data_IF_299716621130
#
_entry.id   IF_299716621130
#
_cell.length_a   1.000
_cell.length_b   1.000
_cell.length_c   1.000
_cell.angle_alpha   90.00
_cell.angle_beta   90.00
_cell.angle_gamma   90.00
#
_symmetry.space_group_name_H-M   'P 1'
#
loop_
_entity.id
_entity.type
_entity.pdbx_description
1 polymer ?
#
# COMPACT_ATOMS: atom_id res chain seq x y z
N UNK A 1 11.32 2.57 -22.58
CA UNK A 1 10.61 4.23 -22.86
C UNK A 1 9.72 3.94 -23.41
N UNK A 2 8.51 4.34 -23.89
CA UNK A 2 7.42 4.22 -24.84
C UNK A 2 6.26 3.77 -23.98
N UNK A 3 5.19 4.11 -23.10
CA UNK A 3 4.03 3.79 -23.03
C UNK A 3 3.69 5.29 -21.61
N UNK A 4 2.38 5.23 -22.40
CA UNK A 4 1.40 6.38 -21.73
C UNK A 4 1.39 6.19 -19.99
N UNK A 5 2.20 7.11 -19.59
CA UNK A 5 2.88 7.81 -17.76
C UNK A 5 1.23 7.23 -17.37
N UNK A 6 0.70 6.20 -16.40
CA UNK A 6 -0.97 5.98 -16.44
C UNK A 6 -0.42 4.91 -15.39
N UNK A 7 -0.37 5.16 -14.27
CA UNK A 7 -0.49 4.64 -12.85
C UNK A 7 -1.44 4.98 -11.94
N UNK A 8 -1.55 3.79 -10.59
CA UNK A 8 -2.33 4.26 -9.79
C UNK A 8 -1.21 3.79 -8.05
N UNK A 9 -1.59 4.46 -7.26
CA UNK A 9 0.00 4.56 -6.23
C UNK A 9 -1.65 3.86 -4.81
N UNK A 10 -1.22 2.39 -4.32
CA UNK A 10 -2.20 2.21 -3.26
C UNK A 10 -1.22 2.18 -2.06
N UNK A 11 -2.46 2.42 -0.84
CA UNK A 11 -2.01 2.20 0.68
C UNK A 11 -1.99 0.80 1.20
N UNK A 12 -0.73 0.06 0.25
CA UNK A 12 -0.37 -1.24 0.66
C UNK A 12 1.29 -0.86 0.40
N UNK A 13 1.99 -2.50 1.30
CA UNK A 13 3.39 -2.64 1.75
C UNK A 13 3.48 -2.93 0.39
N UNK A 14 2.66 -4.14 -0.31
CA UNK A 14 3.17 -5.22 -1.27
C UNK A 14 1.66 -5.59 -1.77
N UNK A 15 1.80 -6.04 -3.27
CA UNK A 15 1.15 -6.52 -4.00
C UNK A 15 0.04 -7.75 -3.37
N UNK A 16 0.20 -8.46 -2.34
CA UNK A 16 -0.63 -9.28 -1.65
C UNK A 16 -0.94 -9.03 -0.98
N UNK A 17 -0.72 -8.04 -0.08
CA UNK A 17 -1.25 -6.89 0.82
C UNK A 17 -2.56 -5.81 0.04
N UNK A 18 -1.85 -5.28 -1.01
CA UNK A 18 -3.03 -5.20 -2.26
C UNK A 18 -4.62 -5.53 -2.21
N UNK A 19 -4.51 -6.88 -2.51
CA UNK A 19 -5.59 -8.13 -2.77
C UNK A 19 -6.17 -8.07 -1.53
N UNK A 20 -4.91 -8.37 -0.35
CA UNK A 20 -6.04 -8.82 1.15
C UNK A 20 -7.11 -7.38 1.31
N UNK A 21 -6.30 -5.93 1.15
CA UNK A 21 -6.87 -5.07 2.18
C UNK A 21 -7.70 -4.32 1.17
N UNK A 22 -7.92 -4.43 -0.34
CA UNK A 22 -8.24 -3.53 -0.99
C UNK A 22 -8.23 -2.37 -0.74
N UNK A 23 -7.16 -1.57 -0.75
CA UNK A 23 -6.48 -0.34 0.02
C UNK A 23 -6.70 0.61 -0.70
N UNK A 24 -7.34 1.73 -0.33
CA UNK A 24 -7.47 3.21 -1.16
C UNK A 24 -6.80 3.52 -2.11
N UNK A 25 -7.11 4.08 -3.20
CA UNK A 25 -6.09 4.70 -3.81
C UNK A 25 -5.68 6.05 -3.12
N UNK A 26 -4.31 6.10 -3.11
CA UNK A 26 -3.62 7.81 -2.43
C UNK A 26 -3.70 8.60 -3.50
N UNK A 27 -3.25 7.57 -5.24
CA UNK A 27 -3.11 8.53 -6.39
C UNK A 27 -3.33 8.27 -7.25
N UNK A 28 -4.22 8.66 -8.47
CA UNK A 28 -4.48 8.14 -9.73
C UNK A 28 -3.87 8.90 -10.92
N UNK A 29 -2.85 8.26 -11.78
CA UNK A 29 -1.76 9.17 -12.78
C UNK A 29 -2.85 8.83 -13.86
N UNK A 30 -2.95 9.76 -14.91
CA UNK A 30 -3.57 9.16 -16.18
C UNK A 30 -2.70 10.53 -16.83
N UNK A 31 -1.89 9.88 -17.95
CA UNK A 31 -1.15 10.86 -18.62
C UNK A 31 -0.11 11.93 -18.71
N UNK A 32 0.47 11.07 -17.20
CA UNK A 32 1.45 11.89 -16.27
C UNK A 32 1.05 13.01 -15.93
N UNK A 33 -0.80 13.48 -15.61
CA UNK A 33 -1.12 13.78 -14.78
C UNK A 33 -2.24 13.48 -13.63
N UNK A 34 -1.56 13.85 -12.62
CA UNK A 34 -2.76 13.53 -11.30
C UNK A 34 -3.97 13.83 -11.95
N UNK A 35 -5.05 13.19 -11.73
CA UNK A 35 -6.54 13.63 -11.76
C UNK A 35 -7.42 12.64 -10.61
N UNK A 36 -6.70 12.44 -9.47
CA UNK A 36 -7.44 11.95 -8.42
C UNK A 36 -6.22 11.74 -6.98
N UNK A 37 -6.12 12.19 -5.50
CA UNK A 37 -5.96 12.43 -4.51
C UNK A 37 -6.75 11.91 -3.40
N UNK A 38 -6.08 11.37 -2.62
CA UNK A 38 -6.43 10.92 -1.53
C UNK A 38 -5.33 11.12 0.00
N UNK A 39 -6.19 11.21 1.02
CA UNK A 39 -5.16 11.45 2.39
C UNK A 39 -5.16 9.79 2.52
N UNK A 40 -3.82 9.53 3.03
CA UNK A 40 -3.84 8.07 3.71
C UNK A 40 -4.43 8.15 5.08
N UNK A 41 -5.33 7.27 5.56
CA UNK A 41 -6.33 7.30 6.25
C UNK A 41 -5.53 6.16 7.73
N UNK A 42 -5.57 6.77 8.69
CA UNK A 42 -5.32 5.59 10.16
C UNK A 42 -6.49 5.29 10.40
N UNK A 43 -6.37 3.96 11.38
CA UNK A 43 -7.38 3.39 12.00
C UNK A 43 -7.77 4.00 13.17
N UNK A 44 -8.53 4.80 13.29
CA UNK A 44 -9.04 4.96 15.14
C UNK A 44 -9.23 4.06 15.40
N UNK A 45 -8.61 3.24 16.67
CA UNK A 45 -9.16 3.00 18.19
C UNK A 45 -9.85 3.54 19.54
N UNK A 46 -10.77 2.86 19.55
CA UNK A 46 -11.22 3.83 20.72
C UNK A 46 -11.43 1.94 22.18
N UNK A 47 -10.48 2.11 22.07
CA UNK A 47 -10.06 0.41 23.13
C UNK A 47 -9.42 1.13 23.91
N UNK A 48 -9.69 1.38 25.68
CA UNK A 48 -8.78 1.34 26.56
C UNK A 48 -7.35 0.16 26.86
N UNK A 49 -6.25 1.45 26.93
CA UNK A 49 -5.20 0.41 26.93
C UNK A 49 -4.40 0.30 25.65
N UNK A 50 -5.12 0.07 24.42
CA UNK A 50 -4.35 0.51 23.07
C UNK A 50 -3.99 1.11 22.51
N UNK A 51 -2.97 1.63 21.59
CA UNK A 51 -2.48 2.72 21.03
C UNK A 51 -4.09 3.59 20.13
N UNK A 52 -4.32 4.71 20.45
CA UNK A 52 -5.05 5.78 19.67
C UNK A 52 -5.98 5.59 17.69
N UNK A 53 -4.23 5.09 17.39
CA UNK A 53 -4.38 4.75 15.82
C UNK A 53 -3.28 3.46 15.82
N UNK A 54 -3.83 3.02 15.19
CA UNK A 54 -3.02 2.07 13.86
C UNK A 54 -3.21 1.86 12.89
N UNK A 55 -1.98 1.57 11.71
CA UNK A 55 -1.94 1.40 9.93
C UNK A 55 -2.36 -0.12 10.05
N UNK A 56 -3.29 -0.56 8.80
CA UNK A 56 -2.97 -1.86 8.80
C UNK A 56 -2.28 -2.80 7.42
N UNK A 57 -1.67 -1.82 7.10
CA UNK A 57 -0.26 -2.48 6.89
C UNK A 57 0.48 -3.30 7.58
N UNK A 58 0.81 -4.30 7.22
CA UNK A 58 1.97 -5.61 7.22
C UNK A 58 3.21 -5.02 6.34
N UNK A 59 3.86 -4.77 7.80
CA UNK A 59 5.38 -4.73 7.17
C UNK A 59 5.46 -6.69 6.94
N UNK A 60 5.95 -7.00 5.18
CA UNK A 60 6.15 -8.78 5.01
C UNK A 60 7.36 -8.78 6.23
N UNK A 61 7.77 -9.87 6.74
CA UNK A 61 8.39 -10.15 7.81
C UNK A 61 9.56 -10.17 6.27
N UNK A 62 10.67 -9.56 6.35
CA UNK A 62 11.49 -10.12 5.20
C UNK A 62 12.34 -11.36 5.45
N UNK A 63 11.33 -12.11 4.25
CA UNK A 63 12.09 -13.87 4.32
C UNK A 63 11.32 -14.39 3.05
N UNK A 64 11.74 -14.69 2.28
CA UNK A 64 11.58 -15.83 1.58
C UNK A 64 12.63 -16.00 -0.01
N UNK A 65 12.67 -14.71 -0.41
CA UNK A 65 13.25 -14.72 -2.01
C UNK A 65 14.74 -14.66 -1.93
N UNK A 66 15.31 -14.33 -0.64
CA UNK A 66 16.96 -15.04 -0.64
C UNK A 66 17.02 -16.35 -1.07
N UNK A 67 16.42 -17.42 -0.61
CA UNK A 67 16.62 -18.37 -0.34
C UNK A 67 16.42 -19.80 -1.33
N UNK A 68 16.11 -19.15 -2.40
CA UNK A 68 15.88 -19.96 -3.99
C UNK A 68 16.95 -19.73 -4.62
N UNK A 69 18.02 -18.94 -4.50
CA UNK A 69 18.93 -18.30 -5.56
C UNK A 69 20.47 -19.06 -4.94
N UNK A 70 19.92 -19.58 -3.57
CA UNK A 70 21.43 -20.44 -3.26
C UNK A 70 21.68 -21.58 -3.41
N UNK A 71 20.84 -22.60 -4.20
CA UNK A 71 21.06 -24.10 -4.86
C UNK A 71 21.27 -24.52 -6.02
#
# INVERSE_FOLDING_TARGET
VGKRASLVVLDAGDPVEALRLRPERLCVIARGKVVAERARQETRLSIAGRPATVNRRHRPSQNSIDQIDRS
#
